data_IF_835271081898
#
_entry.id   IF_835271081898
#
_cell.length_a   1.000
_cell.length_b   1.000
_cell.length_c   1.000
_cell.angle_alpha   90.00
_cell.angle_beta   90.00
_cell.angle_gamma   90.00
#
_symmetry.space_group_name_H-M   'P 1'
#
loop_
_entity.id
_entity.type
_entity.pdbx_description
1 polymer ?
#
# COMPACT_ATOMS: atom_id res chain seq x y z
N UNK A 1 -72.01 -44.94 26.87
CA UNK A 1 -71.90 -46.17 28.54
C UNK A 1 -70.38 -45.56 28.65
N UNK A 2 -69.79 -45.10 29.73
CA UNK A 2 -69.05 -45.64 30.61
C UNK A 2 -67.72 -45.84 30.45
N UNK A 3 -67.04 -45.30 30.53
CA UNK A 3 -65.79 -44.88 32.03
C UNK A 3 -64.22 -44.87 31.63
N UNK A 4 -63.79 -44.39 32.11
CA UNK A 4 -63.44 -44.09 33.67
C UNK A 4 -62.16 -43.41 33.34
N UNK A 5 -61.71 -42.91 34.45
CA UNK A 5 -60.65 -41.57 34.61
C UNK A 5 -59.90 -42.58 35.20
N UNK A 6 -58.39 -42.38 34.78
CA UNK A 6 -57.10 -42.70 35.97
C UNK A 6 -56.17 -41.25 35.73
N UNK A 7 -56.07 -40.47 37.11
CA UNK A 7 -55.55 -39.80 37.55
C UNK A 7 -53.91 -40.59 38.11
N UNK A 8 -52.83 -40.50 37.70
CA UNK A 8 -51.43 -40.13 38.02
C UNK A 8 -50.47 -39.19 38.49
N UNK A 9 -50.63 -38.63 39.18
CA UNK A 9 -49.59 -37.03 39.76
C UNK A 9 -48.10 -37.84 39.49
N UNK A 10 -47.18 -36.74 39.81
CA UNK A 10 -45.74 -36.54 39.31
C UNK A 10 -44.05 -37.25 40.07
N UNK A 11 -43.68 -37.48 39.48
CA UNK A 11 -42.75 -37.37 40.20
C UNK A 11 -41.20 -37.07 39.55
N UNK A 12 -40.64 -36.22 40.15
CA UNK A 12 -38.83 -35.61 40.28
C UNK A 12 -38.30 -35.34 39.34
N UNK A 13 -37.63 -34.42 39.42
CA UNK A 13 -36.60 -33.76 39.18
C UNK A 13 -34.78 -34.57 38.79
N UNK A 14 -34.80 -34.50 37.23
CA UNK A 14 -33.31 -34.52 37.46
C UNK A 14 -32.52 -33.52 36.76
N UNK A 15 -31.44 -33.28 37.93
CA UNK A 15 -30.38 -32.58 37.56
C UNK A 15 -29.82 -32.67 36.29
N UNK A 16 -29.63 -31.88 35.26
CA UNK A 16 -28.97 -32.07 33.85
C UNK A 16 -27.67 -31.18 34.36
N UNK A 17 -26.16 -31.40 35.04
CA UNK A 17 -25.19 -30.88 35.53
C UNK A 17 -24.87 -30.81 33.90
N UNK A 18 -24.51 -28.89 33.79
CA UNK A 18 -24.01 -28.35 32.91
C UNK A 18 -22.57 -28.77 32.48
N UNK A 19 -22.34 -29.44 31.30
CA UNK A 19 -20.56 -29.41 31.06
C UNK A 19 -20.43 -28.64 31.22
N UNK A 20 -19.16 -27.83 31.98
CA UNK A 20 -18.58 -26.90 31.30
C UNK A 20 -16.95 -27.68 30.03
N UNK A 21 -17.37 -26.46 29.28
CA UNK A 21 -16.66 -27.04 28.15
C UNK A 21 -15.00 -26.54 28.81
N UNK A 22 -14.07 -27.43 28.31
CA UNK A 22 -12.35 -27.06 28.75
C UNK A 22 -12.09 -26.09 28.34
N UNK A 23 -12.20 -24.40 28.80
CA UNK A 23 -11.46 -23.77 27.79
C UNK A 23 -10.37 -24.49 27.67
N UNK A 24 -9.90 -24.02 25.92
CA UNK A 24 -8.76 -24.76 25.44
C UNK A 24 -7.50 -23.96 25.67
N UNK A 25 -6.69 -24.79 26.26
CA UNK A 25 -5.46 -24.34 26.88
C UNK A 25 -4.63 -24.09 25.59
N UNK A 26 -4.30 -22.60 25.99
CA UNK A 26 -3.08 -21.78 25.07
C UNK A 26 -1.74 -22.49 25.57
N UNK A 27 -0.90 -22.93 24.55
CA UNK A 27 0.01 -23.36 24.17
C UNK A 27 0.78 -22.61 24.58
N UNK A 28 2.04 -22.94 25.47
CA UNK A 28 3.06 -21.58 26.40
C UNK A 28 3.81 -21.52 25.19
N UNK A 29 3.79 -20.31 25.12
CA UNK A 29 4.66 -19.15 24.30
C UNK A 29 6.06 -19.39 24.20
N UNK A 30 6.41 -19.56 22.69
CA UNK A 30 7.88 -19.91 22.83
C UNK A 30 8.78 -18.13 23.11
N UNK A 31 9.91 -18.24 24.04
CA UNK A 31 10.19 -17.28 24.38
C UNK A 31 10.89 -16.60 22.96
N UNK A 32 10.04 -14.86 22.99
CA UNK A 32 10.62 -14.34 22.31
C UNK A 32 9.28 -14.06 20.84
N UNK A 33 8.85 -15.11 20.84
CA UNK A 33 7.27 -14.43 20.16
C UNK A 33 6.76 -12.71 20.40
N UNK A 34 7.37 -12.38 19.23
CA UNK A 34 6.21 -10.73 19.90
C UNK A 34 4.85 -11.09 18.77
N UNK A 35 3.69 -10.13 19.87
CA UNK A 35 2.60 -10.20 19.99
C UNK A 35 1.79 -9.30 18.85
N UNK A 36 0.88 -9.41 18.10
CA UNK A 36 0.71 -8.38 17.25
C UNK A 36 0.10 -7.35 18.11
N UNK A 37 -0.02 -7.03 19.29
CA UNK A 37 -0.29 -6.33 20.02
C UNK A 37 1.04 -5.42 20.29
N UNK A 38 2.30 -5.49 20.42
CA UNK A 38 3.57 -5.34 20.46
C UNK A 38 3.91 -4.44 19.13
N UNK A 39 3.31 -4.56 17.81
CA UNK A 39 3.29 -3.82 16.37
C UNK A 39 2.64 -2.68 16.40
N UNK A 40 2.00 -2.30 17.37
CA UNK A 40 0.73 -1.00 17.45
C UNK A 40 -0.36 -1.18 16.38
N UNK A 41 -0.44 -2.64 16.06
CA UNK A 41 -1.54 -2.97 15.39
C UNK A 41 -2.96 -3.88 16.25
N UNK A 42 -4.00 -3.46 15.56
CA UNK A 42 -5.12 -4.01 16.62
C UNK A 42 -4.82 -5.86 15.94
N UNK A 43 -5.39 -6.38 17.00
CA UNK A 43 -5.32 -7.98 17.67
C UNK A 43 -5.70 -8.61 16.19
N UNK A 44 -6.94 -8.24 16.01
CA UNK A 44 -7.00 -9.12 14.67
C UNK A 44 -6.64 -8.95 13.42
N UNK A 45 -4.95 -8.22 13.47
CA UNK A 45 -4.53 -7.85 12.13
C UNK A 45 -4.05 -9.38 11.88
N UNK A 46 -3.92 -9.83 10.81
CA UNK A 46 -3.37 -11.18 10.12
C UNK A 46 -2.28 -11.13 9.00
N UNK A 47 -2.61 -9.78 8.47
CA UNK A 47 -1.88 -9.35 7.47
C UNK A 47 -1.44 -7.93 7.47
N UNK A 48 -0.27 -7.37 6.86
CA UNK A 48 0.58 -6.17 6.78
C UNK A 48 0.62 -6.58 4.99
N UNK A 49 0.36 -5.22 4.47
CA UNK A 49 0.34 -5.04 2.99
C UNK A 49 1.52 -3.24 3.23
N UNK A 50 2.65 -3.69 2.07
CA UNK A 50 3.13 -2.60 2.33
C UNK A 50 3.50 -1.89 1.04
N UNK A 51 3.25 -0.56 0.98
CA UNK A 51 3.51 -0.07 -0.40
C UNK A 51 5.60 0.24 -0.19
N UNK A 52 6.30 0.32 -1.48
CA UNK A 52 7.40 0.42 -1.31
C UNK A 52 7.96 1.89 -1.02
N UNK A 53 7.74 2.34 -2.28
CA UNK A 53 8.43 4.04 -2.19
C UNK A 53 7.89 4.66 -1.13
N UNK A 54 9.10 5.04 -0.62
CA UNK A 54 8.70 6.21 0.81
C UNK A 54 8.51 5.42 1.82
N UNK A 55 7.93 4.19 1.99
CA UNK A 55 7.60 3.24 3.05
C UNK A 55 8.64 1.89 3.36
N UNK A 56 8.92 1.28 2.53
CA UNK A 56 10.29 0.55 2.67
C UNK A 56 11.03 0.79 1.98
N UNK A 57 11.18 2.03 0.68
CA UNK A 57 12.81 2.61 0.45
C UNK A 57 12.36 3.95 0.17
N UNK A 58 14.07 4.41 0.23
CA UNK A 58 14.18 5.64 0.09
C UNK A 58 14.25 6.02 -1.52
N UNK A 59 13.38 5.76 -2.42
CA UNK A 59 12.88 5.88 -3.63
C UNK A 59 11.88 6.81 -4.27
N UNK A 60 11.35 7.22 -2.95
CA UNK A 60 10.26 8.46 -3.19
C UNK A 60 10.79 9.60 -4.00
N UNK A 61 12.00 10.15 -3.33
CA UNK A 61 12.76 11.32 -4.24
C UNK A 61 13.35 11.14 -5.68
N UNK A 62 13.88 9.45 -5.38
CA UNK A 62 14.49 9.38 -6.85
C UNK A 62 13.02 9.19 -8.12
N UNK A 63 12.03 8.94 -7.80
CA UNK A 63 10.25 8.83 -8.49
C UNK A 63 10.62 10.50 -8.81
N UNK A 64 10.57 11.49 -7.55
CA UNK A 64 10.05 13.01 -8.01
C UNK A 64 11.23 13.71 -8.87
N UNK A 65 12.35 13.23 -8.92
CA UNK A 65 13.41 14.15 -9.90
C UNK A 65 13.30 13.51 -11.40
N UNK A 66 12.56 12.42 -11.29
CA UNK A 66 12.78 11.80 -12.39
C UNK A 66 11.28 12.24 -13.40
N UNK A 67 10.40 12.80 -12.94
CA UNK A 67 9.20 13.33 -12.87
C UNK A 67 9.43 14.60 -13.69
N UNK A 68 10.13 15.55 -12.64
CA UNK A 68 10.51 16.72 -12.71
C UNK A 68 11.81 17.09 -14.51
N UNK A 69 12.46 16.21 -14.29
CA UNK A 69 13.50 15.80 -15.64
C UNK A 69 12.35 15.81 -16.64
N UNK A 70 11.52 14.97 -16.72
CA UNK A 70 10.72 14.78 -17.32
C UNK A 70 9.41 15.84 -17.77
N UNK A 71 8.88 16.28 -16.89
CA UNK A 71 7.82 17.06 -17.15
C UNK A 71 8.48 18.54 -17.87
N UNK A 72 9.50 18.70 -16.88
CA UNK A 72 10.30 20.23 -17.23
C UNK A 72 11.21 19.86 -18.57
N UNK A 73 11.33 19.23 -19.18
CA UNK A 73 11.74 18.83 -20.56
C UNK A 73 10.72 19.10 -21.26
N UNK A 74 9.59 18.47 -21.44
CA UNK A 74 8.50 18.67 -22.24
C UNK A 74 7.72 20.42 -21.74
N UNK A 75 7.32 20.51 -20.61
CA UNK A 75 7.32 21.79 -20.61
C UNK A 75 7.70 22.84 -21.01
N UNK A 76 8.42 22.94 -21.60
CA UNK A 76 10.08 24.08 -21.99
C UNK A 76 9.57 24.01 -23.58
N UNK A 77 9.96 22.73 -23.85
CA UNK A 77 9.88 22.85 -25.25
C UNK A 77 8.49 23.29 -25.84
N UNK A 78 7.49 23.06 -25.39
CA UNK A 78 5.78 23.24 -25.18
C UNK A 78 5.78 24.95 -25.06
N UNK A 79 6.23 25.39 -23.91
CA UNK A 79 6.63 26.92 -23.95
C UNK A 79 7.32 27.59 -25.27
N UNK A 80 8.05 27.43 -25.06
CA UNK A 80 8.95 27.36 -26.67
C UNK A 80 8.65 27.85 -27.68
N UNK A 81 7.77 26.59 -28.40
CA UNK A 81 6.98 26.61 -29.26
C UNK A 81 5.79 27.59 -29.83
N UNK A 82 5.19 27.59 -28.24
CA UNK A 82 3.55 28.32 -27.78
C UNK A 82 4.20 30.02 -27.84
N UNK A 83 5.18 30.20 -27.49
CA UNK A 83 5.25 31.49 -26.90
C UNK A 83 4.88 32.04 -25.76
N UNK A 84 5.14 30.83 -24.76
CA UNK A 84 4.65 30.90 -23.26
C UNK A 84 5.23 30.53 -21.98
N UNK A 85 4.98 31.54 -21.14
CA UNK A 85 6.13 31.15 -20.03
C UNK A 85 6.25 29.77 -19.56
N UNK A 86 7.51 29.85 -19.41
CA UNK A 86 7.74 27.68 -18.90
C UNK A 86 7.32 28.15 -17.19
N UNK A 87 6.75 26.93 -16.87
CA UNK A 87 6.02 27.00 -15.39
C UNK A 87 7.05 25.50 -14.81
N UNK A 88 7.34 25.46 -14.29
CA UNK A 88 8.22 23.94 -13.99
C UNK A 88 7.39 23.13 -13.46
N UNK A 89 7.83 21.60 -12.70
CA UNK A 89 7.00 21.00 -11.97
C UNK A 89 7.56 20.90 -10.94
N UNK A 90 6.33 21.19 -9.65
CA UNK A 90 7.37 21.27 -8.38
C UNK A 90 7.29 19.65 -8.03
N UNK A 91 8.02 19.42 -7.12
CA UNK A 91 8.87 18.36 -6.75
C UNK A 91 8.11 17.79 -5.40
N UNK A 92 7.34 18.79 -4.85
CA UNK A 92 6.67 18.75 -4.22
C UNK A 92 5.25 18.67 -4.26
N UNK A 93 4.40 19.95 -4.06
CA UNK A 93 3.39 19.91 -4.62
C UNK A 93 2.33 19.75 -5.67
N UNK A 94 3.40 19.24 -6.94
CA UNK A 94 2.66 19.08 -8.00
C UNK A 94 2.97 17.26 -7.81
N UNK A 95 3.82 16.81 -7.40
CA UNK A 95 4.64 15.44 -7.11
C UNK A 95 3.28 14.46 -6.30
N UNK A 96 2.96 15.57 -5.31
CA UNK A 96 2.22 14.82 -4.14
C UNK A 96 0.92 14.67 -4.36
N UNK A 97 0.11 15.67 -5.15
CA UNK A 97 -1.19 15.57 -5.52
C UNK A 97 -1.16 15.23 -6.99
N UNK A 98 -0.63 15.00 -8.06
CA UNK A 98 -1.00 14.57 -9.07
C UNK A 98 0.30 13.33 -9.36
N UNK A 99 1.08 12.68 -9.00
CA UNK A 99 1.82 11.75 -9.22
C UNK A 99 1.87 10.39 -8.53
N UNK A 100 2.14 10.89 -7.11
CA UNK A 100 3.14 9.84 -6.27
C UNK A 100 1.74 8.80 -5.73
N UNK A 101 2.10 7.78 -5.84
CA UNK A 101 1.17 6.33 -5.54
C UNK A 101 0.87 5.99 -6.90
N UNK A 102 0.33 6.68 -7.59
CA UNK A 102 -0.44 6.33 -8.74
C UNK A 102 0.55 5.46 -9.96
N UNK A 103 -0.77 4.63 -10.62
CA UNK A 103 0.16 4.13 -11.73
C UNK A 103 0.38 5.55 -12.93
N UNK A 104 2.11 4.88 -13.52
CA UNK A 104 2.69 6.12 -14.36
C UNK A 104 2.17 6.50 -15.35
N UNK A 105 1.25 6.36 -16.16
CA UNK A 105 0.18 6.70 -17.25
C UNK A 105 -1.21 7.26 -16.57
N UNK A 106 -1.41 7.24 -15.63
CA UNK A 106 -2.62 7.76 -14.68
C UNK A 106 -1.62 9.45 -14.43
N UNK A 107 -0.72 8.72 -13.33
CA UNK A 107 0.19 10.36 -13.22
C UNK A 107 0.48 10.81 -14.18
N UNK A 108 0.86 10.73 -15.79
CA UNK A 108 0.87 11.92 -16.81
C UNK A 108 -0.26 12.60 -17.04
N UNK A 109 -1.54 11.92 -16.80
CA UNK A 109 -2.90 12.29 -17.44
C UNK A 109 -2.93 13.13 -16.54
N UNK A 110 -3.26 13.12 -14.95
CA UNK A 110 -3.60 14.15 -14.22
C UNK A 110 -2.47 15.12 -14.27
N UNK A 111 -1.53 14.94 -13.78
CA UNK A 111 -0.58 16.39 -14.42
C UNK A 111 -0.84 17.18 -15.05
N UNK A 112 -0.59 16.74 -16.49
CA UNK A 112 -1.05 17.43 -17.72
C UNK A 112 -2.51 17.73 -17.40
N UNK A 113 -3.49 17.09 -17.12
CA UNK A 113 -4.41 17.92 -17.33
C UNK A 113 -4.83 18.81 -16.15
N UNK A 114 -4.28 18.88 -15.16
CA UNK A 114 -3.90 20.28 -14.18
C UNK A 114 -3.27 21.79 -14.76
N UNK A 115 -2.27 21.08 -15.63
CA UNK A 115 -2.06 22.79 -16.80
C UNK A 115 -3.33 22.73 -17.87
N UNK A 116 -3.84 21.83 -18.21
CA UNK A 116 -4.90 22.26 -19.09
C UNK A 116 -4.26 21.77 -20.44
N UNK A 117 -3.45 20.23 -20.75
CA UNK A 117 -2.75 19.89 -21.57
C UNK A 117 -3.62 18.23 -21.67
N UNK A 118 -3.76 18.31 -22.90
CA UNK A 118 -4.52 17.27 -23.19
C UNK A 118 -3.69 16.60 -23.86
N UNK A 119 -3.02 15.27 -24.33
CA UNK A 119 -2.50 14.48 -25.08
C UNK A 119 -2.98 13.52 -25.29
N UNK A 120 -3.20 12.72 -26.65
CA UNK A 120 -3.24 11.16 -27.11
C UNK A 120 -2.47 10.19 -26.26
N UNK A 121 -3.47 9.14 -25.80
CA UNK A 121 -2.88 8.16 -24.80
C UNK A 121 -1.52 7.50 -25.54
N UNK A 122 -2.21 6.87 -26.89
CA UNK A 122 -0.73 6.04 -27.17
C UNK A 122 -0.93 4.78 -27.26
N UNK A 123 0.53 4.30 -27.18
CA UNK A 123 0.27 2.60 -26.80
C UNK A 123 1.95 2.73 -25.91
N UNK A 124 1.48 1.47 -25.14
CA UNK A 124 2.39 1.14 -24.17
C UNK A 124 4.05 0.77 -24.69
N UNK A 125 4.35 0.48 -25.71
CA UNK A 125 5.44 0.36 -26.47
C UNK A 125 5.75 1.81 -27.08
N UNK A 126 4.94 2.78 -27.10
CA UNK A 126 5.66 4.31 -28.12
C UNK A 126 7.14 4.45 -27.38
N UNK A 127 7.88 5.24 -27.78
CA UNK A 127 9.21 5.14 -27.92
C UNK A 127 9.14 7.03 -26.85
N UNK A 128 10.02 7.02 -25.84
CA UNK A 128 10.18 7.95 -25.35
C UNK A 128 10.30 8.92 -25.78
N UNK A 129 10.31 9.33 -26.89
CA UNK A 129 10.54 10.56 -27.82
C UNK A 129 8.79 11.33 -27.97
N UNK A 130 8.14 10.06 -28.29
CA UNK A 130 6.57 10.44 -28.67
C UNK A 130 5.75 11.27 -27.93
N UNK A 131 5.09 12.10 -28.07
CA UNK A 131 4.05 13.51 -28.04
C UNK A 131 3.07 12.26 -27.19
N UNK A 132 2.77 11.74 -26.77
CA UNK A 132 1.90 11.08 -25.94
C UNK A 132 1.62 10.68 -24.31
N UNK A 133 0.88 10.05 -23.91
CA UNK A 133 0.83 9.89 -22.19
C UNK A 133 1.50 8.97 -22.05
N UNK A 134 1.77 7.54 -23.21
CA UNK A 134 2.32 6.49 -22.71
C UNK A 134 4.23 6.70 -22.91
N UNK A 135 4.62 7.89 -24.12
CA UNK A 135 5.41 8.27 -24.53
C UNK A 135 6.63 9.25 -23.06
N UNK A 136 5.73 9.80 -22.84
CA UNK A 136 6.15 10.75 -21.93
C UNK A 136 6.12 9.63 -20.61
N UNK A 137 5.40 8.52 -20.13
CA UNK A 137 5.43 7.95 -19.30
C UNK A 137 6.67 6.82 -19.45
N UNK A 138 6.98 6.83 -20.74
CA UNK A 138 8.18 5.79 -20.57
C UNK A 138 9.42 6.69 -20.62
N UNK A 139 9.36 8.02 -21.02
CA UNK A 139 10.71 8.83 -21.06
C UNK A 139 10.82 9.09 -19.21
N UNK A 140 9.88 8.93 -18.73
CA UNK A 140 9.85 9.31 -16.75
C UNK A 140 10.62 7.64 -16.55
N UNK A 141 9.80 6.54 -17.15
CA UNK A 141 11.02 5.18 -16.66
C UNK A 141 12.27 5.32 -17.00
N UNK A 142 12.70 5.52 -18.45
CA UNK A 142 13.83 5.77 -18.56
C UNK A 142 14.87 6.10 -17.49
N UNK A 143 14.32 7.86 -17.02
CA UNK A 143 14.94 8.64 -16.26
C UNK A 143 15.59 7.56 -14.88
N UNK A 144 14.00 7.02 -14.89
CA UNK A 144 14.21 6.45 -13.03
C UNK A 144 15.18 5.55 -12.89
N UNK A 145 15.05 4.50 -14.40
CA UNK A 145 16.23 3.58 -14.39
C UNK A 145 17.59 4.34 -14.07
N UNK A 146 17.62 5.10 -15.22
CA UNK A 146 19.09 5.59 -15.00
C UNK A 146 19.35 5.97 -13.64
N UNK A 147 18.75 6.49 -13.36
CA UNK A 147 18.90 7.28 -11.17
C UNK A 147 19.11 6.41 -10.81
N UNK A 148 18.46 4.87 -10.43
CA UNK A 148 18.39 4.13 -9.53
C UNK A 148 19.45 3.34 -9.74
N UNK A 149 20.30 3.12 -10.80
CA UNK A 149 21.50 2.34 -11.16
C UNK A 149 22.67 3.06 -11.24
N UNK A 150 22.57 4.55 -11.10
CA UNK A 150 23.78 5.47 -10.53
C UNK A 150 23.62 5.77 -8.99
N UNK A 151 22.54 5.82 -8.50
CA UNK A 151 22.28 6.37 -6.70
C UNK A 151 22.39 5.16 -5.83
N UNK A 152 21.70 3.85 -6.33
CA UNK A 152 21.56 2.86 -5.23
C UNK A 152 20.18 3.16 -5.01
N UNK A 153 19.95 1.76 -4.09
CA UNK A 153 18.07 1.60 -3.69
C UNK A 153 18.89 1.38 -1.65
N UNK A 154 18.39 2.38 -1.31
CA UNK A 154 18.58 2.44 0.36
C UNK A 154 16.76 1.67 0.66
N UNK A 155 16.91 1.10 1.94
CA UNK A 155 16.00 0.83 2.67
C UNK A 155 15.55 1.39 3.96
N UNK A 156 14.54 1.55 4.48
CA UNK A 156 14.31 2.40 5.47
C UNK A 156 14.52 0.88 7.03
N UNK A 157 15.81 1.50 7.48
CA UNK A 157 15.63 0.20 8.43
C UNK A 157 15.18 0.15 9.49
N UNK A 158 14.12 1.11 9.79
CA UNK A 158 12.70 1.25 10.99
C UNK A 158 11.90 0.17 10.29
N UNK A 159 11.79 0.37 8.50
CA UNK A 159 10.75 -0.28 8.30
C UNK A 159 10.90 -1.84 8.24
N UNK A 160 12.22 -2.29 7.80
CA UNK A 160 12.71 -3.73 7.57
C UNK A 160 12.87 -4.32 9.28
N UNK A 161 13.16 -3.43 10.41
CA UNK A 161 12.99 -3.95 11.08
C UNK A 161 11.25 -4.45 12.07
N UNK A 162 10.39 -3.25 11.47
CA UNK A 162 8.70 -3.36 11.78
C UNK A 162 8.08 -4.63 10.17
N UNK A 163 8.96 -4.96 9.34
CA UNK A 163 8.60 -6.38 8.99
C UNK A 163 9.12 -7.80 9.25
N UNK A 164 10.19 -7.50 9.64
CA UNK A 164 10.51 -8.63 10.47
C UNK A 164 10.04 -8.79 11.69
N UNK A 165 9.23 -8.18 12.59
CA UNK A 165 8.62 -8.29 13.73
C UNK A 165 7.44 -9.02 13.40
N UNK A 166 6.88 -7.93 12.52
CA UNK A 166 5.22 -9.04 11.58
C UNK A 166 5.46 -10.26 11.30
N UNK A 167 6.72 -10.81 10.96
CA UNK A 167 6.69 -11.91 10.43
C UNK A 167 7.12 -12.33 11.50
N UNK A 168 7.89 -12.42 12.49
CA UNK A 168 7.95 -13.55 13.67
C UNK A 168 6.78 -13.49 14.64
N UNK A 169 5.79 -12.16 14.28
CA UNK A 169 4.53 -12.58 14.92
C UNK A 169 3.55 -13.15 14.02
N UNK A 170 3.84 -14.03 12.77
CA UNK A 170 3.38 -14.90 12.39
C UNK A 170 2.55 -14.42 10.79
N UNK A 171 2.28 -12.66 10.97
CA UNK A 171 1.52 -12.04 10.26
C UNK A 171 1.99 -12.56 8.71
N UNK A 172 1.48 -12.15 7.69
CA UNK A 172 1.49 -12.24 6.22
C UNK A 172 2.07 -10.70 5.46
N UNK A 173 2.94 -11.02 4.99
CA UNK A 173 3.49 -9.92 4.96
C UNK A 173 3.52 -9.58 3.30
N UNK A 174 2.62 -8.32 2.48
CA UNK A 174 2.98 -8.74 0.84
C UNK A 174 3.46 -6.82 0.34
N UNK A 175 3.80 -7.01 -0.62
CA UNK A 175 4.01 -5.28 -0.96
C UNK A 175 3.66 -4.91 -2.26
N UNK A 176 3.01 -3.66 -1.96
CA UNK A 176 1.91 -3.31 -3.24
C UNK A 176 2.22 -1.78 -4.02
N UNK A 177 2.94 -1.93 -5.02
CA UNK A 177 3.47 -0.81 -5.99
C UNK A 177 3.00 -0.26 -7.44
N UNK A 178 2.64 1.06 -7.39
CA UNK A 178 2.16 1.32 -8.75
C UNK A 178 3.34 0.91 -9.81
N UNK A 179 4.95 1.41 -9.26
CA UNK A 179 5.76 0.58 -10.40
C UNK A 179 6.10 -0.37 -10.78
N UNK A 180 5.86 -0.53 -12.51
CA UNK A 180 6.90 -1.83 -12.77
C UNK A 180 8.14 -2.17 -12.48
N UNK A 181 8.83 -1.41 -11.47
CA UNK A 181 10.52 -1.52 -11.30
C UNK A 181 10.01 -2.26 -9.90
N UNK A 182 9.51 -2.35 -9.43
CA UNK A 182 9.19 -2.70 -7.76
C UNK A 182 10.24 -4.29 -7.12
N UNK A 183 9.87 -5.34 -8.06
CA UNK A 183 10.64 -6.21 -8.22
C UNK A 183 12.36 -6.44 -7.78
N UNK A 184 12.56 -5.38 -9.49
CA UNK A 184 14.25 -4.56 -9.31
C UNK A 184 14.67 -4.13 -7.73
N UNK A 185 13.34 -2.95 -7.52
CA UNK A 185 14.02 -1.89 -6.15
C UNK A 185 14.29 -3.15 -4.89
N UNK A 186 13.33 -4.12 -4.80
CA UNK A 186 13.63 -4.96 -3.39
C UNK A 186 14.61 -5.85 -3.68
N UNK A 187 14.73 -6.44 -4.79
CA UNK A 187 16.21 -6.43 -4.95
C UNK A 187 17.48 -5.95 -4.65
N UNK A 188 17.74 -4.62 -5.70
CA UNK A 188 18.81 -3.69 -5.16
C UNK A 188 18.59 -3.65 -3.48
N UNK A 189 17.74 -3.12 -2.91
CA UNK A 189 17.45 -2.93 -1.27
C UNK A 189 17.46 -4.14 -0.58
N UNK A 190 17.70 -5.33 -1.42
CA UNK A 190 18.25 -6.69 -0.53
C UNK A 190 17.15 -7.31 0.37
N UNK A 191 15.98 -7.09 0.57
CA UNK A 191 14.87 -7.09 1.17
C UNK A 191 13.49 -7.87 0.68
N UNK A 192 13.95 -8.45 -0.79
CA UNK A 192 12.68 -8.80 -1.44
C UNK A 192 12.08 -10.33 -1.09
N UNK A 193 13.24 -11.17 -0.31
CA UNK A 193 12.96 -12.05 0.54
C UNK A 193 11.86 -11.95 1.89
N UNK A 194 11.88 -10.91 2.26
CA UNK A 194 10.61 -10.23 3.65
C UNK A 194 9.52 -10.57 3.09
N UNK A 195 8.92 -10.67 1.76
CA UNK A 195 7.50 -10.95 1.48
C UNK A 195 6.74 -11.92 1.03
N UNK A 196 5.94 -12.32 1.47
CA UNK A 196 4.88 -13.58 1.12
C UNK A 196 4.29 -13.37 -0.52
N UNK A 197 4.63 -11.83 -1.01
CA UNK A 197 3.45 -11.59 -2.27
C UNK A 197 3.90 -10.38 -3.03
N UNK A 198 3.97 -10.13 -4.00
CA UNK A 198 4.30 -8.88 -4.98
C UNK A 198 3.25 -8.54 -6.00
N UNK A 199 2.40 -7.53 -5.51
CA UNK A 199 1.38 -7.10 -6.28
C UNK A 199 2.35 -5.29 -6.60
N UNK A 200 2.87 -5.34 -8.32
CA UNK A 200 3.82 -4.59 -8.88
C UNK A 200 2.76 -4.20 -10.03
N UNK A 201 3.25 -2.91 -10.87
CA UNK A 201 2.64 -2.53 -11.82
C UNK A 201 2.23 -2.93 -13.40
N UNK A 202 3.13 -4.73 -13.18
CA UNK A 202 3.16 -5.15 -14.13
C UNK A 202 1.88 -6.75 -13.77
N UNK A 203 1.77 -6.65 -12.74
CA UNK A 203 0.67 -7.79 -12.16
C UNK A 203 -0.56 -6.95 -12.29
N UNK A 204 -0.78 -5.74 -12.18
CA UNK A 204 -1.57 -4.72 -12.04
C UNK A 204 -1.91 -4.62 -13.22
N UNK A 205 -1.18 -3.90 -14.29
CA UNK A 205 -1.31 -4.32 -15.97
C UNK A 205 -1.85 -5.61 -16.31
N UNK A 206 -1.57 -6.71 -16.33
CA UNK A 206 -1.62 -8.18 -16.63
C UNK A 206 -2.79 -8.69 -16.30
N UNK A 207 -3.41 -8.22 -14.21
CA UNK A 207 -4.96 -8.41 -14.16
C UNK A 207 -5.54 -6.98 -13.99
N UNK A 208 -5.49 -6.22 -14.90
CA UNK A 208 -6.52 -5.20 -15.62
C UNK A 208 -7.29 -4.32 -13.91
N UNK A 209 -6.02 -4.66 -13.00
CA UNK A 209 -6.28 -3.48 -11.58
C UNK A 209 -6.37 -2.11 -11.88
N UNK A 210 -7.17 -1.43 -11.02
CA UNK A 210 -7.19 -0.20 -11.13
C UNK A 210 -6.29 0.14 -10.38
N UNK A 211 -5.39 1.58 -10.46
CA UNK A 211 -4.32 1.88 -9.20
C UNK A 211 -4.68 2.59 -8.37
N UNK A 212 -4.02 2.93 -7.27
CA UNK A 212 -4.63 3.93 -6.27
C UNK A 212 -4.70 5.21 -6.61
N UNK A 213 -6.21 5.48 -6.43
CA UNK A 213 -6.46 5.23 -5.33
C UNK A 213 -7.78 4.75 -5.25
N UNK A 214 -7.67 3.57 -6.38
CA UNK A 214 -8.77 2.91 -6.43
C UNK A 214 -7.90 1.63 -5.42
N UNK A 215 -8.78 0.49 -4.74
CA UNK A 215 -8.26 -0.06 -3.78
C UNK A 215 -8.28 -1.45 -4.17
N UNK A 216 -7.90 -1.54 -5.82
CA UNK A 216 -8.17 -3.31 -6.56
C UNK A 216 -6.42 -3.94 -6.19
N UNK A 217 -5.45 -2.62 -6.30
CA UNK A 217 -4.21 -4.08 -5.93
C UNK A 217 -4.13 -4.05 -4.36
N UNK A 218 -4.71 -3.56 -3.27
CA UNK A 218 -4.52 -3.79 -2.28
C UNK A 218 -5.24 -5.24 -1.96
N UNK A 219 -6.41 -5.12 -2.35
CA UNK A 219 -7.45 -5.89 -2.24
C UNK A 219 -6.59 -7.73 -3.36
N UNK A 220 -6.40 -6.84 -4.17
CA UNK A 220 -5.63 -8.64 -4.91
C UNK A 220 -4.18 -9.10 -3.85
N UNK A 221 -3.04 -7.97 -3.25
CA UNK A 221 -2.24 -8.49 -2.50
C UNK A 221 -3.47 -9.42 -0.71
N UNK A 222 -4.38 -8.45 -0.73
CA UNK A 222 -4.90 -9.11 0.36
C UNK A 222 -5.21 -10.26 0.29
N UNK A 223 -6.17 -10.75 -0.97
CA UNK A 223 -6.75 -12.13 -1.34
C UNK A 223 -5.61 -13.13 -2.01
N UNK A 224 -4.36 -12.90 -2.16
CA UNK A 224 -3.12 -13.46 -3.01
C UNK A 224 -2.79 -14.12 -1.25
N UNK A 225 -2.53 -13.36 -0.41
CA UNK A 225 -2.01 -13.76 1.38
C UNK A 225 -3.00 -14.43 1.49
N UNK A 226 -4.31 -14.65 1.29
CA UNK A 226 -5.46 -15.37 2.05
C UNK A 226 -6.23 -14.67 3.43
N UNK A 227 -6.29 -13.31 3.92
CA UNK A 227 -6.44 -12.90 4.35
C UNK A 227 -7.65 -11.69 4.05
N UNK A 228 -8.60 -11.57 4.87
CA UNK A 228 -9.78 -10.79 4.62
C UNK A 228 -9.10 -9.42 4.97
N UNK A 229 -9.26 -8.05 3.66
CA UNK A 229 -9.20 -7.01 4.36
C UNK A 229 -9.40 -6.22 5.81
N UNK A 230 -11.15 -6.50 6.27
CA UNK A 230 -10.66 -6.39 7.20
C UNK A 230 -10.12 -6.72 8.97
N UNK A 231 -8.80 -7.99 8.58
CA UNK A 231 -7.52 -8.24 9.11
C UNK A 231 -6.95 -7.77 8.80
N UNK A 232 -6.04 -7.14 7.77
CA UNK A 232 -5.10 -6.76 7.05
C UNK A 232 -4.84 -4.86 7.42
N UNK A 233 -3.79 -4.76 7.42
CA UNK A 233 -3.00 -3.37 7.54
C UNK A 233 -2.64 -3.20 6.62
N UNK A 234 -3.01 -1.95 5.83
CA UNK A 234 -1.98 -1.07 4.71
C UNK A 234 -0.95 -0.10 5.65
N UNK A 235 0.25 0.12 4.96
CA UNK A 235 1.21 1.28 5.15
C UNK A 235 1.36 1.58 4.07
N UNK A 236 1.18 3.13 3.77
CA UNK A 236 1.51 3.75 2.77
C UNK A 236 1.79 5.71 3.22
N UNK A 237 2.79 6.21 2.51
CA UNK A 237 3.13 7.54 2.69
C UNK A 237 2.76 8.52 1.44
N UNK A 238 1.82 7.80 0.29
CA UNK A 238 1.09 9.07 -0.53
C UNK A 238 -0.41 9.03 0.04
N UNK A 239 -1.20 9.67 -0.34
CA UNK A 239 -2.57 10.35 -0.08
C UNK A 239 -3.26 9.58 -0.90
N UNK A 240 -2.98 9.22 -1.92
CA UNK A 240 -3.59 8.31 -3.26
C UNK A 240 -3.69 6.72 -2.63
N UNK A 241 -2.89 6.08 -1.79
CA UNK A 241 -2.20 4.93 -1.69
C UNK A 241 -3.49 4.63 0.17
N UNK A 242 -3.50 5.82 0.38
CA UNK A 242 -3.96 5.99 2.22
C UNK A 242 -5.71 5.96 1.77
N UNK A 243 -5.69 6.54 0.87
CA UNK A 243 -7.55 6.33 0.36
C UNK A 243 -7.43 4.84 -0.34
N UNK A 244 -6.72 4.55 -0.70
CA UNK A 244 -7.15 3.23 -1.39
C UNK A 244 -7.10 2.00 -0.29
N UNK A 245 -6.85 1.96 0.25
CA UNK A 245 -6.22 1.11 2.05
C UNK A 245 -8.31 1.79 2.73
N UNK A 246 -8.48 3.28 2.71
CA UNK A 246 -9.88 2.88 3.17
C UNK A 246 -10.86 2.74 2.59
N UNK A 247 -10.84 3.23 1.09
CA UNK A 247 -12.26 2.52 0.11
C UNK A 247 -12.14 0.83 -0.42
N UNK A 248 -10.77 -0.13 0.39
CA UNK A 248 -10.63 -0.95 0.55
C UNK A 248 -11.22 -2.29 1.77
N UNK A 249 -11.74 -0.79 2.53
CA UNK A 249 -11.88 -1.04 3.48
C UNK A 249 -10.99 -1.82 4.70
N UNK A 250 -10.09 -1.94 4.40
CA UNK A 250 -8.79 -2.27 5.33
C UNK A 250 -9.02 -2.26 7.09
N UNK A 251 -8.67 -3.13 7.75
CA UNK A 251 -8.88 -2.98 9.08
C UNK A 251 -8.31 -1.67 9.95
N UNK A 252 -7.03 -1.74 8.95
CA UNK A 252 -5.96 -0.19 9.57
C UNK A 252 -5.29 0.38 8.16
N UNK A 253 -5.06 1.41 8.90
CA UNK A 253 -4.31 2.00 7.16
C UNK A 253 -3.63 3.12 8.36
N UNK A 254 -2.30 2.65 8.10
CA UNK A 254 -1.10 3.41 8.54
C UNK A 254 -0.61 4.51 7.34
N UNK A 255 -0.47 5.92 8.21
CA UNK A 255 0.09 7.23 7.22
C UNK A 255 1.51 6.98 7.95
N UNK A 256 2.53 7.18 6.83
CA UNK A 256 3.75 7.28 6.98
C UNK A 256 4.40 8.54 6.55
N UNK A 257 4.54 9.29 7.36
CA UNK A 257 4.73 11.19 7.03
C UNK A 257 6.18 11.35 6.89
N UNK A 258 6.03 11.45 5.48
CA UNK A 258 7.71 11.63 4.67
C UNK A 258 7.69 12.66 4.41
N UNK A 259 6.75 13.56 3.87
CA UNK A 259 6.53 14.70 3.33
C UNK A 259 5.73 15.96 4.31
N UNK A 260 5.82 16.26 5.57
CA UNK A 260 4.78 16.58 6.75
C UNK A 260 3.51 16.59 5.89
N UNK A 261 2.87 16.03 5.88
CA UNK A 261 1.22 16.07 4.86
C UNK A 261 0.68 15.07 6.09
N UNK A 262 0.86 14.98 7.28
CA UNK A 262 0.42 14.07 8.44
C UNK A 262 -1.26 14.52 8.99
N UNK A 263 -1.86 15.48 8.61
CA UNK A 263 -3.01 15.81 8.89
C UNK A 263 -3.65 15.56 7.70
N UNK A 264 -3.50 15.86 6.11
CA UNK A 264 -3.83 15.13 4.98
C UNK A 264 -3.63 13.57 4.86
N UNK A 265 -2.73 12.77 5.77
CA UNK A 265 -3.00 11.69 5.47
C UNK A 265 -3.83 10.89 6.52
N UNK A 266 -4.45 11.83 7.25
CA UNK A 266 -5.35 11.00 8.60
C UNK A 266 -6.67 11.70 7.43
N UNK A 267 -6.92 12.66 7.27
CA UNK A 267 -8.01 13.26 5.92
C UNK A 267 -8.38 12.47 4.93
N UNK A 268 -7.19 11.40 4.64
CA UNK A 268 -7.63 10.24 3.43
C UNK A 268 -7.64 9.52 4.17
N UNK A 269 -7.19 8.35 5.17
CA UNK A 269 -8.33 7.96 5.96
C UNK A 269 -7.70 7.41 6.96
N UNK A 270 -5.99 7.45 7.35
CA UNK A 270 -5.01 6.92 7.75
C UNK A 270 -5.68 6.74 9.59
N UNK A 271 -5.33 5.50 10.01
CA UNK A 271 -6.09 5.62 11.52
C UNK A 271 -5.10 6.17 12.36
N UNK A 272 -3.80 5.55 12.03
CA UNK A 272 -2.48 7.13 12.74
C UNK A 272 -1.48 7.00 11.73
N UNK A 273 -0.64 7.72 11.97
CA UNK A 273 0.10 8.31 11.21
C UNK A 273 1.43 8.21 12.17
N UNK A 274 2.55 7.88 11.52
CA UNK A 274 4.16 7.78 12.18
C UNK A 274 5.13 8.46 10.84
N UNK A 275 6.77 8.59 11.33
CA UNK A 275 7.51 9.24 11.15
C UNK A 275 8.18 8.42 10.16
N UNK A 276 8.12 7.17 11.11
CA UNK A 276 9.07 6.10 10.88
C UNK A 276 8.14 4.76 11.46
N UNK A 277 8.00 3.22 10.39
CA UNK A 277 7.59 2.31 11.02
C UNK A 277 8.14 1.82 12.41
N UNK A 278 9.54 2.37 13.05
CA UNK A 278 9.87 1.86 14.02
C UNK A 278 9.24 2.04 15.33
N UNK A 279 8.75 3.33 15.25
CA UNK A 279 7.76 3.73 16.45
C UNK A 279 6.54 2.73 16.89
N UNK A 280 6.23 1.94 16.12
CA UNK A 280 5.25 0.96 16.11
C UNK A 280 5.59 -0.24 17.01
N UNK A 281 7.08 -0.78 17.00
CA UNK A 281 7.76 -1.19 18.01
C UNK A 281 7.86 -0.90 19.20
N UNK A 282 7.57 0.49 19.41
CA UNK A 282 7.86 1.13 20.59
C UNK A 282 6.81 1.04 21.64
N UNK A 283 5.38 1.01 20.84
CA UNK A 283 4.13 0.91 21.81
C UNK A 283 4.18 0.34 23.24
N UNK A 284 3.96 0.15 24.12
CA UNK A 284 3.87 -0.17 25.52
C UNK A 284 3.22 -1.56 25.05
#
# INVERSE_FOLDING_TARGET
MTGTRATLRPDRAANAGGAKVPARAQKPRRPGSVVVGELGLPASTRACLFDLDGVLTQTASVHAAAWKTTFDDYLRRRAEERGEPFVPFDEHADYDEYVDGRPRYDGVRTFLASRGITLPDGDPGDPPDAETVCGIGNRKNAALVSLLATGGVEAYEGSVRFVQAARRAGLRCAVVSASANCRAVLAAARIGGLFDVVVDGVVAAREHLAGKPEPDTYLAAARLVGVPPADAAVFEDALAGVAAGRAGHFGWVVGVDRARQADELRANGADIVVDDLAELLSAP
#
